data_IF_864816656184
#
_entry.id   IF_864816656184
#
_cell.length_a   1.000
_cell.length_b   1.000
_cell.length_c   1.000
_cell.angle_alpha   90.00
_cell.angle_beta   90.00
_cell.angle_gamma   90.00
#
_symmetry.space_group_name_H-M   'P 1'
#
loop_
_entity.id
_entity.type
_entity.pdbx_description
1 polymer ?
#
# COMPACT_ATOMS: atom_id res chain seq x y z
N UNK A 1 6.44 5.81 5.39
CA UNK A 1 4.99 5.61 4.30
C UNK A 1 5.25 6.12 3.09
N UNK A 2 3.95 5.34 2.24
CA UNK A 2 3.32 6.18 0.84
C UNK A 2 3.46 7.79 1.59
N UNK A 3 2.06 7.73 2.34
CA UNK A 3 1.73 9.12 2.77
C UNK A 3 2.88 10.14 2.60
N UNK A 4 4.31 9.82 3.69
CA UNK A 4 5.41 10.90 3.80
C UNK A 4 6.31 10.95 2.80
N UNK A 5 6.31 9.81 1.56
CA UNK A 5 6.48 10.21 0.36
C UNK A 5 6.32 10.70 -0.74
N UNK A 6 4.80 11.05 -0.48
CA UNK A 6 3.96 11.88 -1.48
C UNK A 6 3.96 13.38 -1.08
N UNK A 7 4.32 13.40 0.54
CA UNK A 7 4.32 15.02 1.24
C UNK A 7 5.64 15.67 0.63
N UNK A 8 6.83 14.79 0.63
CA UNK A 8 8.59 14.86 0.19
C UNK A 8 8.33 15.24 -1.10
N UNK A 9 7.73 14.50 -1.98
CA UNK A 9 7.57 14.40 -3.35
C UNK A 9 6.71 14.09 -4.44
N UNK A 10 6.74 14.24 -5.77
CA UNK A 10 6.00 13.59 -6.63
C UNK A 10 6.61 12.58 -7.23
N UNK A 11 5.89 11.44 -7.01
CA UNK A 11 6.29 9.89 -7.70
C UNK A 11 5.95 10.04 -9.32
N UNK A 12 6.93 9.27 -10.05
CA UNK A 12 6.88 9.02 -11.28
C UNK A 12 5.25 7.99 -11.42
N UNK A 13 5.11 7.66 -12.92
CA UNK A 13 4.08 7.20 -13.36
C UNK A 13 4.51 5.85 -13.19
N UNK A 14 5.38 5.26 -13.22
CA UNK A 14 6.41 3.52 -12.59
C UNK A 14 5.92 3.93 -11.17
N UNK A 15 6.71 4.11 -10.27
CA UNK A 15 6.57 4.33 -9.34
C UNK A 15 4.98 4.22 -8.81
N UNK A 16 4.13 5.09 -9.13
CA UNK A 16 2.83 4.81 -9.05
C UNK A 16 1.83 3.68 -9.33
N UNK A 17 2.12 3.08 -10.60
CA UNK A 17 1.68 1.53 -11.11
C UNK A 17 2.20 0.93 -10.77
N UNK A 18 3.82 0.36 -9.92
CA UNK A 18 4.38 -0.05 -9.56
C UNK A 18 3.38 -0.76 -7.66
N UNK A 19 3.54 0.72 -6.70
CA UNK A 19 3.07 0.26 -5.57
C UNK A 19 1.62 0.22 -5.74
N UNK A 20 0.49 0.87 -6.63
CA UNK A 20 -0.94 0.45 -7.10
C UNK A 20 -1.15 -1.14 -7.60
N UNK A 21 -0.31 -2.16 -8.22
CA UNK A 21 -0.34 -3.07 -8.42
C UNK A 21 -0.23 -4.17 -6.83
N UNK A 22 0.74 -3.50 -6.25
CA UNK A 22 1.34 -4.46 -4.86
C UNK A 22 0.10 -3.74 -3.71
N UNK A 23 -0.23 -2.91 -3.89
CA UNK A 23 -1.88 -3.09 -2.93
C UNK A 23 -2.85 -3.66 -3.35
N UNK A 24 -3.36 -3.72 -4.91
CA UNK A 24 -4.33 -4.61 -5.14
C UNK A 24 -3.92 -5.98 -4.94
N UNK A 25 -2.53 -6.44 -5.35
CA UNK A 25 -2.30 -7.62 -4.91
C UNK A 25 -2.35 -8.03 -3.54
N UNK A 26 -2.07 -7.09 -2.50
CA UNK A 26 -2.22 -7.37 -1.22
C UNK A 26 -3.83 -7.47 -0.89
N UNK A 27 -4.85 -6.56 -1.39
CA UNK A 27 -5.79 -6.43 -0.81
C UNK A 27 -6.41 -7.51 -1.29
N UNK A 28 -6.82 -8.42 -2.78
CA UNK A 28 -6.93 -9.49 -3.06
C UNK A 28 -6.80 -10.58 -2.42
N UNK A 29 -5.11 -10.72 -1.87
CA UNK A 29 -4.70 -11.66 -0.74
C UNK A 29 -5.56 -11.87 0.37
N UNK A 30 -5.57 -10.41 0.83
CA UNK A 30 -6.72 -10.82 2.20
C UNK A 30 -8.09 -10.48 2.03
N UNK A 31 -8.74 -10.66 0.95
CA UNK A 31 -10.05 -11.58 0.58
C UNK A 31 -10.04 -12.28 0.46
N UNK A 32 -8.94 -13.37 -0.23
CA UNK A 32 -9.26 -14.69 -0.32
C UNK A 32 -8.99 -15.69 1.10
N UNK A 33 -8.66 -14.48 2.19
CA UNK A 33 -8.82 -14.99 3.45
C UNK A 33 -10.25 -14.45 4.08
N UNK A 34 -10.75 -14.09 3.56
CA UNK A 34 -12.01 -13.18 4.18
C UNK A 34 -11.67 -12.21 4.79
N UNK A 35 -10.77 -11.55 4.78
CA UNK A 35 -10.11 -10.44 5.95
C UNK A 35 -10.20 -9.06 5.04
N UNK A 36 -11.26 -8.32 5.76
CA UNK A 36 -11.18 -6.40 5.23
C UNK A 36 -10.40 -5.73 5.76
N UNK A 37 -9.28 -5.41 4.88
CA UNK A 37 -8.55 -3.92 5.10
C UNK A 37 -9.05 -3.15 6.31
N UNK A 38 -9.84 -2.87 6.22
CA UNK A 38 -11.17 -1.79 7.06
C UNK A 38 -10.26 -0.26 6.60
N UNK A 39 -8.86 0.23 6.47
CA UNK A 39 -8.14 1.00 7.16
C UNK A 39 -7.15 1.60 5.73
N UNK A 40 -7.72 0.84 4.49
CA UNK A 40 -6.38 1.46 3.61
C UNK A 40 -5.92 2.82 3.37
N UNK A 41 -5.32 3.41 3.22
CA UNK A 41 -4.68 4.96 3.06
C UNK A 41 -2.98 4.98 3.21
N UNK A 42 -2.63 6.46 2.42
CA UNK A 42 -1.56 5.64 2.45
C UNK A 42 -0.18 5.79 3.35
N UNK A 43 -0.81 6.18 4.62
CA UNK A 43 -0.08 5.72 5.77
C UNK A 43 0.13 4.37 6.40
N UNK A 44 -0.87 3.48 5.89
CA UNK A 44 -0.65 1.99 5.71
C UNK A 44 -0.28 1.47 5.09
N UNK A 45 0.58 1.94 4.07
CA UNK A 45 1.63 1.51 2.96
C UNK A 45 2.88 1.86 2.75
N UNK A 46 3.74 0.75 3.09
CA UNK A 46 5.12 0.73 3.21
C UNK A 46 6.17 0.67 1.78
N UNK A 47 6.75 1.41 1.51
CA UNK A 47 7.73 1.40 0.71
C UNK A 47 9.19 0.37 0.72
N UNK A 48 8.93 -0.47 0.54
CA UNK A 48 10.56 -1.12 1.14
C UNK A 48 11.86 -1.06 0.36
N UNK A 49 13.20 -1.26 0.45
CA UNK A 49 14.33 -0.92 0.04
C UNK A 49 14.40 -1.17 -1.34
N UNK A 50 13.15 -1.86 -2.29
CA UNK A 50 13.56 -2.58 -3.69
C UNK A 50 12.73 -1.95 -4.23
N UNK A 51 11.54 -0.81 -3.67
CA UNK A 51 10.38 0.14 -4.01
C UNK A 51 9.20 -0.24 -4.55
N UNK A 52 9.10 -1.74 -3.55
CA UNK A 52 7.74 -2.49 -3.81
C UNK A 52 6.75 -1.83 -2.27
N UNK A 53 5.31 -1.85 -2.91
CA UNK A 53 4.41 -1.44 -1.86
C UNK A 53 4.57 -2.29 -0.77
N UNK A 54 4.13 -2.87 0.52
CA UNK A 54 3.72 -3.28 1.52
C UNK A 54 2.36 -3.07 2.02
N UNK A 55 1.23 -3.45 2.23
CA UNK A 55 0.00 -3.22 3.17
C UNK A 55 -0.04 -3.42 4.35
N UNK A 56 -0.10 -2.44 5.65
CA UNK A 56 -0.33 -2.83 6.61
C UNK A 56 -1.48 -2.09 7.50
N UNK A 57 -1.40 -2.72 8.69
CA UNK A 57 -2.46 -1.96 9.89
C UNK A 57 -4.20 -2.78 9.56
N UNK A 58 -3.94 -3.51 8.99
CA UNK A 58 -5.39 -4.51 9.02
C UNK A 58 -5.86 -4.91 10.45
N UNK A 59 -7.49 -4.49 10.25
CA UNK A 59 -7.97 -4.47 11.71
C UNK A 59 -7.97 -3.88 12.58
N UNK A 60 -7.70 -2.53 12.26
CA UNK A 60 -7.93 -1.55 13.63
C UNK A 60 -9.56 -1.50 13.41
N UNK A 61 -10.12 -2.23 14.44
CA UNK A 61 -10.95 -2.02 15.42
C UNK A 61 -10.65 -2.43 16.87
#
# INVERSE_FOLDING_TARGET
SLGEILLDRQPDAIEVLTWAKGILAALLYAEGLGLIHENLNPYNVVIDSKGNSKLIGFGKN
#
